data_IF_058681780775
#
_entry.id   IF_058681780775
#
_cell.length_a   1.000
_cell.length_b   1.000
_cell.length_c   1.000
_cell.angle_alpha   90.00
_cell.angle_beta   90.00
_cell.angle_gamma   90.00
#
_symmetry.space_group_name_H-M   'P 1'
#
loop_
_entity.id
_entity.type
_entity.pdbx_description
1 polymer ?
#
# COMPACT_ATOMS: atom_id res chain seq x y z
N UNK A 1 -24.46 18.69 -11.35
CA UNK A 1 -24.13 18.92 -12.55
C UNK A 1 -23.69 17.38 -13.07
N UNK A 2 -24.70 16.87 -14.12
CA UNK A 2 -24.54 15.24 -14.34
C UNK A 2 -23.40 15.44 -15.24
N UNK A 3 -22.50 14.12 -15.03
CA UNK A 3 -21.33 13.29 -15.45
C UNK A 3 -21.71 12.93 -16.83
N UNK A 4 -21.61 14.16 -18.01
CA UNK A 4 -22.17 13.46 -19.39
C UNK A 4 -21.78 12.61 -19.57
N UNK A 5 -22.72 11.67 -20.03
CA UNK A 5 -23.07 10.52 -21.34
C UNK A 5 -22.05 9.41 -21.15
N UNK A 6 -20.92 9.66 -20.47
CA UNK A 6 -20.17 8.09 -20.57
C UNK A 6 -19.90 7.59 -19.43
N UNK A 7 -20.37 6.36 -19.75
CA UNK A 7 -20.41 5.11 -18.99
C UNK A 7 -18.82 4.81 -18.25
N UNK A 8 -18.70 5.15 -17.08
CA UNK A 8 -18.00 4.37 -16.06
C UNK A 8 -18.19 3.28 -15.79
N UNK A 9 -16.46 2.62 -16.18
CA UNK A 9 -16.42 1.33 -15.92
C UNK A 9 -15.19 1.35 -15.04
N UNK A 10 -16.56 0.36 -13.69
CA UNK A 10 -16.14 0.75 -12.24
C UNK A 10 -15.68 -1.15 -12.41
N UNK A 11 -14.93 -1.31 -11.16
CA UNK A 11 -14.59 -2.30 -10.46
C UNK A 11 -15.86 -2.88 -9.19
N UNK A 12 -16.28 -3.98 -9.19
CA UNK A 12 -17.62 -4.59 -8.46
C UNK A 12 -17.03 -5.86 -7.46
N UNK A 13 -17.57 -5.36 -6.34
CA UNK A 13 -16.92 -6.74 -5.30
C UNK A 13 -18.35 -7.54 -4.76
N UNK A 14 -18.91 -8.74 -5.26
CA UNK A 14 -20.02 -9.40 -5.15
C UNK A 14 -19.81 -10.44 -3.72
N UNK A 15 -18.71 -10.47 -3.03
CA UNK A 15 -18.33 -11.38 -2.10
C UNK A 15 -18.49 -10.14 -0.47
N UNK A 16 -19.27 -10.61 0.28
CA UNK A 16 -19.19 -9.51 1.87
C UNK A 16 -18.42 -9.78 2.09
N UNK A 17 -17.88 -8.78 3.62
CA UNK A 17 -17.02 -8.69 4.38
C UNK A 17 -16.23 -9.66 5.08
N UNK A 18 -17.65 -10.59 5.71
CA UNK A 18 -17.76 -11.48 6.56
C UNK A 18 -16.42 -12.35 5.71
N UNK A 19 -17.28 -12.79 4.75
CA UNK A 19 -16.28 -14.21 3.91
C UNK A 19 -15.13 -13.44 3.25
N UNK A 20 -15.01 -12.26 3.53
CA UNK A 20 -13.51 -12.21 2.93
C UNK A 20 -12.49 -12.44 4.17
N UNK A 21 -13.30 -12.02 5.22
CA UNK A 21 -12.60 -12.34 6.33
C UNK A 21 -12.34 -13.78 7.01
N UNK A 22 -13.22 -14.65 6.87
CA UNK A 22 -13.45 -16.04 6.66
C UNK A 22 -11.96 -16.17 5.47
N UNK A 23 -11.81 -16.26 4.51
CA UNK A 23 -10.96 -16.62 3.42
C UNK A 23 -9.44 -15.96 4.28
N UNK A 24 -9.61 -14.54 4.81
CA UNK A 24 -8.29 -13.58 5.13
C UNK A 24 -7.32 -15.04 5.92
N UNK A 25 -8.04 -15.68 7.29
CA UNK A 25 -8.16 -16.27 8.23
C UNK A 25 -7.51 -18.20 7.61
N UNK A 26 -8.21 -18.35 6.60
CA UNK A 26 -7.35 -19.70 6.08
C UNK A 26 -6.39 -19.56 5.18
N UNK A 27 -5.99 -18.54 4.45
CA UNK A 27 -4.89 -17.64 3.76
C UNK A 27 -4.19 -17.82 4.96
N UNK A 28 -4.12 -16.80 5.67
CA UNK A 28 -3.58 -16.59 7.30
C UNK A 28 -2.25 -18.09 7.70
N UNK A 29 -3.64 -19.39 8.00
CA UNK A 29 -3.19 -20.43 8.50
C UNK A 29 -2.21 -21.25 7.19
N UNK A 30 -2.56 -20.79 6.09
CA UNK A 30 -1.98 -21.80 4.55
C UNK A 30 -0.48 -21.07 5.13
N UNK A 31 -0.41 -20.00 4.92
CA UNK A 31 1.10 -19.27 5.02
C UNK A 31 1.70 -19.12 6.64
N UNK A 32 1.08 -20.20 7.19
CA UNK A 32 1.96 -19.74 8.87
C UNK A 32 1.74 -19.00 9.48
N UNK A 33 0.73 -18.08 9.30
CA UNK A 33 0.66 -16.10 9.87
C UNK A 33 -0.60 -16.56 11.02
N UNK A 34 -0.01 -16.72 12.22
CA UNK A 34 -0.57 -16.93 13.63
C UNK A 34 -1.23 -16.02 13.73
N UNK A 35 -2.28 -15.97 14.35
CA UNK A 35 -3.18 -14.61 14.86
C UNK A 35 -3.33 -14.96 16.48
N UNK A 36 -3.82 -13.99 17.11
CA UNK A 36 -3.35 -12.65 16.27
C UNK A 36 -2.18 -12.00 16.01
N UNK A 37 -2.43 -11.48 15.18
CA UNK A 37 -0.85 -10.75 14.85
C UNK A 37 -0.60 -9.52 15.89
N UNK A 38 0.34 -9.09 15.63
CA UNK A 38 0.78 -8.31 17.20
C UNK A 38 -0.40 -6.99 16.94
N UNK A 39 -0.40 -6.67 18.08
CA UNK A 39 -1.77 -5.30 18.06
C UNK A 39 -1.22 -4.64 17.26
N UNK A 40 -2.18 -3.62 16.40
CA UNK A 40 -2.64 -1.98 15.51
C UNK A 40 -1.92 -1.15 16.79
N UNK A 41 -0.95 -1.11 16.61
CA UNK A 41 -0.38 0.15 17.73
C UNK A 41 -0.74 1.69 16.84
N UNK A 42 -2.13 1.95 17.36
CA UNK A 42 -2.44 3.16 17.62
C UNK A 42 -1.63 4.31 17.87
N UNK A 43 -1.24 4.54 17.09
CA UNK A 43 -0.13 6.33 16.64
C UNK A 43 0.99 6.88 18.35
N UNK A 44 1.91 6.09 17.98
CA UNK A 44 2.75 7.15 18.85
C UNK A 44 3.14 6.56 20.41
N UNK A 45 4.18 5.73 20.43
CA UNK A 45 5.62 6.15 21.11
C UNK A 45 6.70 5.37 20.57
N UNK A 46 7.89 5.39 20.66
CA UNK A 46 9.43 5.09 20.27
C UNK A 46 9.52 4.19 21.36
N UNK A 47 9.49 3.39 20.85
CA UNK A 47 10.70 1.93 21.55
C UNK A 47 11.83 2.61 21.24
N UNK A 48 12.56 2.82 22.59
CA UNK A 48 13.94 3.43 22.91
C UNK A 48 14.25 2.55 24.05
N UNK A 49 14.87 1.14 24.17
CA UNK A 49 15.51 0.71 25.26
C UNK A 49 16.91 1.11 26.04
N UNK A 50 17.36 1.49 26.72
CA UNK A 50 17.23 1.34 28.24
C UNK A 50 17.63 1.49 29.27
N UNK A 51 16.95 2.29 30.62
CA UNK A 51 17.98 2.64 32.15
C UNK A 51 17.05 3.48 32.57
N UNK A 52 16.26 3.40 33.74
CA UNK A 52 16.55 4.22 34.77
C UNK A 52 15.40 3.66 35.87
N UNK A 53 16.37 3.15 37.10
CA UNK A 53 15.99 3.23 38.55
C UNK A 53 14.84 3.86 38.69
N UNK A 54 13.46 3.39 39.44
CA UNK A 54 13.10 4.39 39.96
C UNK A 54 11.57 4.25 40.61
N UNK A 55 11.18 3.25 41.39
CA UNK A 55 9.63 3.12 41.59
C UNK A 55 8.60 4.06 41.50
N UNK A 56 7.14 3.82 41.51
CA UNK A 56 6.56 4.84 41.65
C UNK A 56 5.23 3.74 41.30
N UNK A 57 4.31 4.08 42.25
CA UNK A 57 2.55 3.17 42.41
C UNK A 57 2.03 3.49 40.28
N UNK A 58 1.63 2.78 39.97
CA UNK A 58 1.02 3.05 38.73
C UNK A 58 -0.58 2.31 39.11
N UNK A 59 -1.49 3.66 39.54
CA UNK A 59 -2.90 3.06 39.79
C UNK A 59 -3.45 2.72 38.43
N UNK A 60 -4.70 1.44 38.54
CA UNK A 60 -5.42 1.01 37.39
C UNK A 60 -5.95 1.91 36.66
N UNK A 61 -6.28 1.40 35.10
CA UNK A 61 -6.73 2.24 34.13
C UNK A 61 -6.83 0.80 33.29
N UNK A 62 -8.59 0.65 33.45
CA UNK A 62 -8.93 -0.67 33.04
C UNK A 62 -8.32 -1.61 31.81
N UNK A 63 -8.27 -2.56 31.78
CA UNK A 63 -7.54 -3.49 30.42
C UNK A 63 -9.30 -3.93 30.29
N UNK A 64 -10.03 -3.35 29.02
CA UNK A 64 -11.41 -3.40 28.93
C UNK A 64 -11.25 -4.17 27.43
N UNK A 65 -11.66 -5.52 27.37
CA UNK A 65 -11.27 -5.71 26.02
C UNK A 65 -10.97 -7.56 26.15
N UNK A 66 -12.03 -8.44 26.29
CA UNK A 66 -12.56 -9.39 26.17
C UNK A 66 -11.71 -9.92 25.13
N UNK A 67 -11.05 -11.23 25.15
CA UNK A 67 -11.17 -11.91 23.79
C UNK A 67 -12.55 -12.43 23.27
N UNK A 68 -12.87 -12.40 22.05
CA UNK A 68 -13.74 -12.84 21.62
C UNK A 68 -13.43 -13.98 19.96
N UNK A 69 -13.53 -15.16 20.58
CA UNK A 69 -13.79 -16.15 19.35
C UNK A 69 -14.89 -15.88 18.64
N UNK A 70 -14.75 -15.85 17.54
CA UNK A 70 -15.78 -16.78 16.60
C UNK A 70 -16.53 -15.17 15.73
N UNK A 71 -16.08 -14.84 14.71
CA UNK A 71 -16.45 -13.75 13.74
C UNK A 71 -15.11 -12.79 13.17
N UNK A 72 -14.70 -13.31 11.66
CA UNK A 72 -13.79 -12.58 11.82
C UNK A 72 -13.67 -11.08 11.27
N UNK A 73 -13.46 -10.28 11.66
CA UNK A 73 -13.49 -8.85 11.60
C UNK A 73 -12.29 -8.34 10.48
N UNK A 74 -12.28 -7.63 9.86
CA UNK A 74 -10.93 -6.99 9.04
C UNK A 74 -10.95 -5.90 10.02
N UNK A 75 -9.04 -5.84 10.31
CA UNK A 75 -8.72 -4.78 10.87
C UNK A 75 -8.77 -3.95 9.95
N UNK A 76 -9.27 -2.18 10.36
CA UNK A 76 -9.30 -1.30 9.57
C UNK A 76 -10.10 -1.72 8.14
N UNK A 77 -10.82 -2.22 8.37
CA UNK A 77 -11.59 -2.93 6.49
C UNK A 77 -10.75 -3.45 5.78
N UNK A 78 -11.10 -2.63 4.79
CA UNK A 78 -10.61 -3.52 3.10
C UNK A 78 -8.84 -3.48 2.77
N UNK A 79 -8.15 -3.02 3.48
CA UNK A 79 -6.78 -3.18 3.79
C UNK A 79 -6.32 -4.32 3.83
N UNK A 80 -5.22 -4.88 2.85
CA UNK A 80 -4.23 -6.02 3.08
C UNK A 80 -2.64 -5.67 3.22
N UNK A 81 -2.24 -6.65 4.31
CA UNK A 81 -0.61 -5.99 3.64
C UNK A 81 0.20 -7.60 3.34
N UNK A 82 1.30 -7.39 2.32
CA UNK A 82 1.76 -8.52 1.85
C UNK A 82 3.18 -7.56 2.63
N UNK A 83 3.91 -8.92 3.31
CA UNK A 83 5.37 -8.23 3.87
C UNK A 83 6.25 -9.02 2.92
N UNK A 84 7.45 -8.48 2.50
CA UNK A 84 8.23 -8.74 1.37
C UNK A 84 9.84 -7.98 1.39
N UNK A 85 10.67 -8.80 1.68
CA UNK A 85 11.93 -8.57 2.13
C UNK A 85 12.37 -7.47 0.62
N UNK A 86 13.21 -6.91 0.45
CA UNK A 86 13.58 -5.89 -0.46
C UNK A 86 14.62 -6.50 -1.55
N UNK A 87 14.52 -6.38 -2.30
CA UNK A 87 14.93 -7.27 -4.28
C UNK A 87 14.58 -8.88 -3.53
N UNK A 88 13.33 -8.93 -3.18
CA UNK A 88 12.25 -10.03 -4.04
C UNK A 88 11.93 -10.04 -4.83
N UNK A 89 11.53 -8.91 -5.40
CA UNK A 89 11.09 -8.63 -6.81
C UNK A 89 9.20 -8.28 -6.31
N UNK A 90 9.48 -7.85 -5.30
CA UNK A 90 8.20 -7.23 -5.07
C UNK A 90 7.59 -6.21 -5.62
N UNK A 91 8.05 -5.46 -6.94
CA UNK A 91 7.03 -4.79 -8.08
C UNK A 91 6.62 -5.57 -8.94
N UNK A 92 7.32 -6.85 -9.21
CA UNK A 92 7.29 -7.87 -9.94
C UNK A 92 5.80 -8.27 -9.99
N UNK A 93 5.42 -8.56 -8.17
CA UNK A 93 4.56 -9.24 -7.43
C UNK A 93 3.28 -8.86 -7.37
N UNK A 94 3.44 -7.37 -7.63
CA UNK A 94 2.47 -6.88 -7.17
C UNK A 94 2.02 -6.18 -8.87
N UNK A 95 2.26 -5.86 -10.25
CA UNK A 95 1.96 -5.94 -11.27
C UNK A 95 1.56 -7.66 -11.54
N UNK A 96 2.21 -8.58 -11.22
CA UNK A 96 1.31 -9.62 -11.57
C UNK A 96 0.10 -10.27 -10.55
N UNK A 97 0.19 -9.28 -9.14
CA UNK A 97 -1.20 -9.68 -8.58
C UNK A 97 -1.90 -9.05 -9.27
N UNK A 98 -1.75 -7.80 -10.25
CA UNK A 98 -3.31 -6.80 -10.79
C UNK A 98 -3.40 -7.77 -11.82
N UNK A 99 -2.86 -8.64 -12.87
CA UNK A 99 -2.71 -9.53 -14.08
C UNK A 99 -3.91 -10.21 -13.65
N UNK A 100 -3.70 -11.11 -12.08
CA UNK A 100 -4.33 -12.19 -11.78
C UNK A 100 -5.63 -11.98 -11.05
N UNK A 101 -6.07 -10.68 -10.84
CA UNK A 101 -6.81 -10.32 -10.33
C UNK A 101 -7.76 -9.79 -11.79
N UNK A 102 -7.30 -9.19 -12.69
CA UNK A 102 -8.09 -8.99 -14.06
C UNK A 102 -8.09 -10.23 -14.52
N UNK A 103 -7.19 -11.20 -14.54
CA UNK A 103 -7.84 -12.63 -15.13
C UNK A 103 -9.07 -13.25 -14.63
N UNK A 104 -8.70 -13.55 -12.94
CA UNK A 104 -9.37 -14.07 -12.60
C UNK A 104 -11.12 -13.30 -12.03
N UNK A 105 -11.33 -12.37 -12.23
CA UNK A 105 -12.05 -11.79 -11.30
C UNK A 105 -12.81 -10.38 -12.49
N UNK A 106 -12.05 -10.35 -13.66
CA UNK A 106 -12.29 -9.05 -14.26
C UNK A 106 -12.34 -7.79 -13.79
N UNK A 107 -11.43 -7.72 -13.09
CA UNK A 107 -11.23 -6.55 -12.14
C UNK A 107 -9.97 -5.34 -12.82
N UNK A 108 -10.44 -4.06 -13.17
CA UNK A 108 -10.14 -3.18 -14.62
C UNK A 108 -8.95 -2.18 -14.17
N UNK A 109 -9.54 -1.68 -12.94
CA UNK A 109 -9.13 -0.22 -12.67
C UNK A 109 -8.24 -0.06 -11.42
N UNK A 110 -6.98 0.17 -11.56
CA UNK A 110 -6.08 -0.31 -10.70
C UNK A 110 -5.27 1.17 -10.28
N UNK A 111 -4.92 1.55 -9.29
CA UNK A 111 -3.82 2.86 -8.65
C UNK A 111 -3.00 2.30 -8.22
N UNK A 112 -1.89 2.44 -8.19
CA UNK A 112 -0.61 2.58 -7.77
C UNK A 112 0.17 3.83 -6.95
N UNK A 113 0.14 3.49 -5.88
CA UNK A 113 0.60 4.70 -5.54
C UNK A 113 2.21 4.61 -4.72
N UNK A 114 2.03 6.00 -5.27
CA UNK A 114 3.42 5.60 -4.84
C UNK A 114 4.51 7.12 -3.60
N UNK A 115 5.32 6.72 -2.44
CA UNK A 115 5.91 8.22 -1.97
C UNK A 115 6.49 8.92 -2.36
N UNK A 116 7.30 8.69 -3.29
CA UNK A 116 8.07 9.69 -4.25
C UNK A 116 8.47 9.42 -5.63
N UNK A 117 9.01 10.94 -6.25
CA UNK A 117 8.95 10.66 -7.76
C UNK A 117 10.05 9.62 -8.41
N UNK A 118 11.03 9.39 -7.35
CA UNK A 118 12.40 8.61 -7.56
C UNK A 118 11.49 6.61 -8.25
N UNK A 119 10.67 6.34 -6.55
CA UNK A 119 9.55 5.14 -6.81
C UNK A 119 8.89 4.77 -8.06
N UNK A 120 8.15 6.58 -8.01
CA UNK A 120 7.38 6.40 -9.32
C UNK A 120 8.02 6.02 -10.52
N UNK A 121 9.32 6.56 -10.95
CA UNK A 121 10.37 6.38 -11.69
C UNK A 121 10.44 4.48 -11.90
N UNK A 122 10.66 3.90 -10.95
CA UNK A 122 11.02 2.61 -10.50
C UNK A 122 9.78 1.70 -10.92
N UNK A 123 8.78 2.24 -10.94
CA UNK A 123 7.49 1.52 -11.05
C UNK A 123 7.41 1.68 -12.30
N UNK A 124 7.61 2.88 -13.08
CA UNK A 124 7.24 3.34 -14.43
C UNK A 124 8.30 2.16 -15.61
N UNK A 125 9.47 1.78 -15.02
CA UNK A 125 10.28 1.40 -15.52
C UNK A 125 10.09 0.00 -15.49
N UNK A 126 9.85 -0.76 -14.19
CA UNK A 126 9.30 -1.98 -14.30
C UNK A 126 8.04 -2.22 -14.93
N UNK A 127 6.86 -1.58 -15.12
CA UNK A 127 6.26 -1.48 -16.01
C UNK A 127 6.36 -1.53 -17.32
N UNK A 128 7.20 -0.99 -17.68
CA UNK A 128 7.79 -1.12 -19.37
C UNK A 128 8.72 -2.08 -19.40
N UNK A 129 9.50 -2.92 -18.49
CA UNK A 129 10.41 -3.86 -19.20
C UNK A 129 9.37 -5.50 -18.98
N UNK A 130 8.18 -5.17 -18.26
CA UNK A 130 7.47 -6.36 -18.17
C UNK A 130 6.54 -6.52 -18.62
N UNK A 131 6.19 -5.50 -19.00
CA UNK A 131 5.22 -5.56 -20.48
C UNK A 131 5.12 -6.36 -21.34
N UNK A 132 6.05 -6.74 -22.37
CA UNK A 132 5.99 -8.04 -23.00
C UNK A 132 6.00 -9.80 -22.31
N UNK A 133 6.46 -9.65 -21.10
CA UNK A 133 6.37 -10.40 -20.51
C UNK A 133 4.97 -11.15 -19.72
N UNK A 134 4.34 -9.89 -19.56
CA UNK A 134 3.18 -10.25 -18.56
C UNK A 134 1.72 -10.18 -20.14
N UNK A 135 2.18 -9.94 -21.19
CA UNK A 135 1.35 -9.65 -22.50
C UNK A 135 1.80 -10.99 -23.04
N UNK A 136 2.49 -11.48 -23.14
CA UNK A 136 2.60 -13.05 -23.15
C UNK A 136 1.94 -14.07 -22.11
N UNK A 137 2.44 -13.93 -21.38
CA UNK A 137 1.36 -14.78 -19.67
C UNK A 137 0.08 -14.84 -19.54
N UNK A 138 0.11 -13.31 -20.03
CA UNK A 138 -2.20 -13.37 -19.57
C UNK A 138 -2.82 -13.13 -21.18
N UNK A 139 -2.06 -14.19 -22.75
CA UNK A 139 -2.85 -13.94 -23.61
C UNK A 139 -3.13 -12.91 -24.42
N UNK A 140 -2.23 -11.70 -24.36
CA UNK A 140 -2.28 -10.62 -25.01
C UNK A 140 -3.65 -9.90 -24.71
N UNK A 141 -4.06 -9.67 -23.21
CA UNK A 141 -4.75 -9.05 -22.96
C UNK A 141 -4.79 -7.25 -23.27
N UNK A 142 -5.46 -6.64 -23.50
CA UNK A 142 -5.19 -5.42 -23.65
C UNK A 142 -5.04 -4.55 -21.82
N UNK A 143 -4.37 -3.72 -22.32
CA UNK A 143 -3.91 -2.80 -20.91
C UNK A 143 -3.06 -2.01 -21.20
N UNK A 144 -3.34 -0.56 -20.98
CA UNK A 144 -2.64 0.29 -20.67
C UNK A 144 -2.62 0.69 -19.39
N UNK A 145 -1.46 1.55 -18.90
CA UNK A 145 -1.12 2.55 -17.96
C UNK A 145 -0.55 4.06 -18.33
N UNK A 146 -0.86 4.81 -16.88
CA UNK A 146 -0.37 6.40 -17.43
C UNK A 146 0.52 6.76 -15.94
N UNK A 147 0.80 7.48 -16.11
CA UNK A 147 1.53 8.15 -14.89
C UNK A 147 0.37 9.71 -14.49
N UNK A 148 0.05 9.48 -13.50
CA UNK A 148 -1.20 10.91 -13.32
C UNK A 148 -0.06 11.94 -13.74
N UNK A 149 -0.47 13.18 -14.52
CA UNK A 149 0.02 14.70 -14.92
C UNK A 149 -1.44 15.79 -14.76
N UNK A 150 -1.15 16.77 -13.67
CA UNK A 150 -2.38 17.37 -13.70
C UNK A 150 -2.96 18.00 -15.15
N UNK A 151 -1.73 18.57 -15.93
CA UNK A 151 -1.76 19.48 -17.42
C UNK A 151 -2.52 17.97 -18.39
N UNK A 152 -2.49 16.84 -18.08
CA UNK A 152 -3.37 15.62 -19.04
C UNK A 152 -4.26 15.04 -18.13
N UNK A 153 -5.25 16.00 -18.08
CA UNK A 153 -6.60 16.01 -17.47
C UNK A 153 -7.40 14.59 -17.85
N UNK A 154 -7.40 14.94 -18.84
CA UNK A 154 -8.03 13.65 -20.21
C UNK A 154 -7.81 12.34 -19.84
N UNK A 155 -6.71 12.14 -19.37
CA UNK A 155 -6.35 11.08 -19.35
C UNK A 155 -6.98 9.85 -18.02
N UNK A 156 -7.52 10.91 -16.97
CA UNK A 156 -8.42 9.96 -15.77
C UNK A 156 -9.76 10.17 -16.23
N UNK A 157 -10.33 10.34 -17.22
CA UNK A 157 -11.38 10.42 -18.01
C UNK A 157 -11.57 9.12 -18.88
N UNK A 158 -10.40 8.84 -19.55
CA UNK A 158 -9.84 7.63 -20.25
C UNK A 158 -9.72 6.36 -19.27
N UNK A 159 -9.24 6.33 -18.10
CA UNK A 159 -9.08 5.36 -17.28
C UNK A 159 -10.16 5.16 -16.48
N UNK A 160 -11.28 6.17 -16.59
CA UNK A 160 -12.85 5.71 -15.99
C UNK A 160 -13.75 4.68 -17.01
N UNK A 161 -13.55 5.16 -18.00
CA UNK A 161 -14.71 4.64 -19.31
C UNK A 161 -13.99 3.66 -20.67
N UNK A 162 -12.90 3.44 -19.99
CA UNK A 162 -12.42 2.48 -21.38
C UNK A 162 -12.20 1.00 -20.51
N UNK A 163 -12.98 -0.17 -21.56
CA UNK A 163 -13.42 -1.08 -21.14
C UNK A 163 -11.95 -2.46 -21.01
N UNK A 164 -10.66 -1.71 -20.98
CA UNK A 164 -9.61 -2.80 -20.43
C UNK A 164 -8.89 -2.79 -19.06
N UNK A 165 -8.02 -3.54 -18.85
CA UNK A 165 -7.29 -3.33 -17.95
C UNK A 165 -6.21 -1.75 -17.85
N UNK A 166 -6.74 -0.88 -17.01
CA UNK A 166 -6.19 0.10 -16.78
C UNK A 166 -5.50 0.26 -14.97
N UNK A 167 -4.15 0.84 -15.29
CA UNK A 167 -3.12 1.02 -14.33
C UNK A 167 -3.11 2.91 -14.37
N UNK A 168 -3.13 3.62 -13.00
CA UNK A 168 -2.51 4.38 -12.73
C UNK A 168 -1.58 4.95 -12.11
N UNK A 169 -0.57 5.60 -12.36
CA UNK A 169 0.44 5.56 -11.38
C UNK A 169 0.02 6.73 -10.92
N UNK A 170 0.40 6.94 -9.45
CA UNK A 170 0.14 8.15 -8.74
C UNK A 170 0.95 8.74 -7.84
N UNK A 171 1.67 9.61 -7.86
CA UNK A 171 2.41 10.18 -6.40
C UNK A 171 1.30 10.79 -5.19
N UNK A 172 1.56 10.08 -4.15
CA UNK A 172 0.67 11.08 -2.69
C UNK A 172 0.87 12.01 -2.40
N UNK A 173 1.90 13.04 -2.74
CA UNK A 173 1.72 14.13 -2.47
C UNK A 173 1.07 15.14 -3.44
N UNK A 174 0.78 14.43 -5.08
CA UNK A 174 -0.53 14.54 -5.90
C UNK A 174 -1.83 15.20 -5.56
N UNK A 175 -2.28 14.46 -4.92
CA UNK A 175 -3.67 14.38 -4.21
C UNK A 175 -3.77 14.40 -2.60
N UNK A 176 -2.74 13.99 -2.08
CA UNK A 176 -2.66 14.42 -0.70
C UNK A 176 -3.27 16.45 -0.04
N UNK A 177 -4.21 16.60 0.25
CA UNK A 177 -4.75 17.96 0.54
C UNK A 177 -4.15 18.12 1.57
N UNK A 178 -3.45 19.23 1.46
CA UNK A 178 -1.86 19.86 2.29
C UNK A 178 -2.86 21.26 3.54
N UNK A 179 -2.79 21.25 4.65
CA UNK A 179 -3.70 22.38 5.42
C UNK A 179 -3.40 23.55 4.84
N UNK A 180 -2.37 23.75 4.23
CA UNK A 180 -2.61 25.02 2.77
C UNK A 180 -3.45 25.26 2.74
N UNK A 181 -4.49 26.06 2.85
CA UNK A 181 -5.45 26.40 2.20
C UNK A 181 -5.55 26.88 0.34
N UNK A 182 -4.89 27.53 0.50
CA UNK A 182 -4.48 28.24 -0.96
C UNK A 182 -3.75 27.27 -1.92
N UNK A 183 -2.97 26.04 -1.10
CA UNK A 183 -2.55 25.18 -2.69
C UNK A 183 -3.70 23.85 -2.66
N UNK A 184 -4.79 24.70 -3.74
CA UNK A 184 -5.56 23.28 -3.99
C UNK A 184 -4.98 22.68 -5.30
N UNK A 185 -4.89 21.11 -4.90
CA UNK A 185 -4.13 20.30 -5.87
C UNK A 185 -5.27 20.43 -6.92
N UNK A 186 -4.39 20.29 -8.24
CA UNK A 186 -5.22 20.27 -9.72
C UNK A 186 -6.47 19.04 -9.72
N UNK A 187 -6.12 17.82 -8.94
CA UNK A 187 -6.70 16.54 -9.35
C UNK A 187 -8.19 16.36 -8.57
N UNK A 188 -8.31 17.81 -7.60
CA UNK A 188 -9.73 18.14 -7.11
C UNK A 188 -10.23 19.27 -7.76
N UNK A 189 -9.67 20.10 -8.34
CA UNK A 189 -10.13 21.30 -9.35
C UNK A 189 -11.39 20.56 -10.74
N UNK A 190 -12.14 21.66 -10.46
CA UNK A 190 -13.16 21.90 -11.77
C UNK A 190 -12.63 21.69 -13.29
N UNK A 191 -12.92 20.77 -14.17
CA UNK A 191 -12.65 21.12 -15.39
C UNK A 191 -13.71 20.70 -16.50
N UNK A 192 -12.99 21.03 -17.59
CA UNK A 192 -14.24 21.25 -18.77
C UNK A 192 -15.20 20.09 -19.01
N UNK A 193 -14.57 18.91 -18.40
CA UNK A 193 -14.96 17.54 -18.15
C UNK A 193 -15.14 17.49 -16.51
N UNK A 194 -15.68 17.97 -15.63
CA UNK A 194 -15.91 17.73 -14.60
C UNK A 194 -14.29 17.70 -13.98
N UNK A 195 -14.14 17.10 -12.23
CA UNK A 195 -13.48 17.49 -11.57
C UNK A 195 -12.90 16.03 -11.76
N UNK A 196 -11.30 15.90 -11.59
CA UNK A 196 -10.61 14.85 -12.26
C UNK A 196 -10.77 13.53 -11.29
N UNK A 197 -10.65 14.01 -10.03
CA UNK A 197 -10.67 12.37 -8.48
C UNK A 197 -11.99 11.80 -8.69
N UNK A 198 -12.87 12.89 -9.16
CA UNK A 198 -14.19 12.05 -9.44
C UNK A 198 -14.40 10.67 -10.07
N UNK A 199 -13.21 10.84 -11.40
CA UNK A 199 -13.35 9.89 -12.48
C UNK A 199 -12.52 8.65 -11.81
N UNK A 200 -11.63 8.72 -11.06
CA UNK A 200 -11.33 7.64 -9.95
C UNK A 200 -12.26 7.49 -9.18
N UNK A 201 -12.73 8.10 -7.98
CA UNK A 201 -13.55 7.41 -7.43
C UNK A 201 -14.70 6.61 -7.94
N UNK A 202 -15.81 7.35 -9.12
CA UNK A 202 -16.17 6.54 -9.52
C UNK A 202 -15.90 4.81 -9.67
N UNK A 203 -14.52 4.45 -10.62
CA UNK A 203 -14.21 3.49 -10.60
C UNK A 203 -14.17 2.28 -9.22
N UNK A 204 -14.39 2.77 -8.13
CA UNK A 204 -14.22 2.32 -7.07
C UNK A 204 -12.67 1.48 -7.15
N UNK A 205 -11.22 2.09 -7.39
CA UNK A 205 -10.12 1.22 -7.98
C UNK A 205 -9.91 0.14 -6.73
N UNK A 206 -8.98 -0.81 -7.39
CA UNK A 206 -8.24 -1.40 -6.61
C UNK A 206 -6.39 -0.04 -6.31
N UNK A 207 -6.25 -0.48 -5.00
CA UNK A 207 -5.28 0.63 -4.82
C UNK A 207 -3.83 -0.32 -4.19
N UNK A 208 -2.62 -0.36 -4.65
CA UNK A 208 -1.50 -0.88 -4.77
C UNK A 208 -1.00 0.23 -4.22
N UNK A 209 -0.27 -0.14 -3.10
CA UNK A 209 0.56 1.13 -2.52
C UNK A 209 1.85 0.53 -1.78
N UNK A 210 2.87 1.06 -2.57
CA UNK A 210 4.56 0.62 -2.38
C UNK A 210 5.02 1.54 -1.80
N UNK A 211 5.94 0.66 -0.76
CA UNK A 211 6.20 1.52 0.30
C UNK A 211 5.37 2.32 1.42
N UNK A 212 4.33 1.83 2.08
CA UNK A 212 3.36 2.45 2.84
C UNK A 212 3.88 3.35 4.24
N UNK A 213 5.19 2.21 4.05
CA UNK A 213 5.84 3.71 5.73
C UNK A 213 5.88 4.62 5.59
N UNK A 214 5.81 5.32 4.41
CA UNK A 214 5.97 6.48 3.97
C UNK A 214 4.82 7.27 3.64
N UNK A 215 3.69 6.22 3.62
CA UNK A 215 2.23 7.34 3.70
C UNK A 215 1.16 6.74 4.83
N UNK A 216 1.84 6.61 6.16
CA UNK A 216 0.97 6.32 7.61
C UNK A 216 0.62 7.64 8.39
N UNK A 217 0.64 8.73 7.54
CA UNK A 217 -0.02 9.99 8.54
C UNK A 217 -1.06 10.17 8.16
N UNK A 218 -1.81 11.13 8.75
CA UNK A 218 -3.42 11.37 8.47
C UNK A 218 -4.00 11.81 7.46
N UNK A 219 -3.18 12.75 7.23
CA UNK A 219 -3.66 13.39 5.73
C UNK A 219 -3.21 12.72 4.39
N UNK A 220 -2.26 11.41 4.73
CA UNK A 220 -2.08 10.91 3.31
C UNK A 220 -3.08 9.43 3.54
N UNK A 221 -3.22 8.89 4.58
CA UNK A 221 -4.44 7.71 5.06
C UNK A 221 -5.42 8.29 4.26
N UNK A 222 -5.99 9.71 4.50
CA UNK A 222 -6.91 10.43 4.06
C UNK A 222 -7.32 10.62 2.99
N UNK A 223 -5.84 10.82 2.01
CA UNK A 223 -5.78 11.14 0.88
C UNK A 223 -6.25 10.06 -0.04
N UNK A 224 -5.64 8.49 0.64
CA UNK A 224 -5.55 7.36 -0.51
C UNK A 224 -7.33 6.68 0.21
N UNK A 225 -7.67 7.35 1.49
CA UNK A 225 -9.85 7.06 1.01
C UNK A 225 -10.05 7.65 0.28
N UNK A 226 -10.03 8.87 0.12
CA UNK A 226 -10.41 9.77 -0.95
C UNK A 226 -10.46 9.42 -2.46
N UNK A 227 -9.52 8.03 -2.85
CA UNK A 227 -9.82 7.81 -4.12
C UNK A 227 -11.20 6.66 -3.65
N UNK A 228 -11.79 6.58 -2.76
CA UNK A 228 -12.98 5.56 -2.74
C UNK A 228 -12.88 3.92 -2.89
N UNK A 229 -11.16 3.61 -2.72
CA UNK A 229 -11.07 2.24 -3.14
C UNK A 229 -12.24 1.06 -2.71
N UNK A 230 -11.89 0.08 -4.14
CA UNK A 230 -12.82 -1.05 -3.65
C UNK A 230 -12.46 -2.20 -2.50
N UNK A 231 -10.43 -1.89 -2.37
CA UNK A 231 -9.67 -2.39 -1.24
C UNK A 231 -8.44 -2.10 -1.38
N UNK A 232 -7.74 -2.08 -0.78
CA UNK A 232 -5.98 -1.32 -0.92
C UNK A 232 -5.19 -2.73 -0.45
N UNK A 233 -4.23 -2.80 -1.06
CA UNK A 233 -3.05 -3.68 -0.85
C UNK A 233 -1.56 -3.46 -0.38
N UNK A 234 -1.67 -3.79 0.03
CA UNK A 234 0.07 -3.01 0.87
C UNK A 234 1.26 -3.39 0.61
N UNK A 235 2.10 -3.08 -0.15
CA UNK A 235 3.42 -3.87 -0.41
C UNK A 235 4.90 -2.84 0.00
N UNK A 236 5.36 -3.78 1.56
CA UNK A 236 6.93 -3.36 2.17
C UNK A 236 7.52 -4.60 2.39
N UNK A 237 8.65 -3.91 2.73
CA UNK A 237 9.69 -4.71 3.19
C UNK A 237 9.57 -4.27 4.92
N UNK A 238 9.37 -3.39 5.51
CA UNK A 238 9.35 -2.46 6.49
C UNK A 238 7.82 -1.86 6.90
N UNK A 239 7.03 -2.18 6.92
CA UNK A 239 5.59 -1.72 7.27
C UNK A 239 5.71 -1.32 9.05
N UNK A 240 5.21 -0.02 9.07
CA UNK A 240 5.00 0.89 10.71
C UNK A 240 3.62 0.12 11.50
N UNK A 241 3.13 -0.38 10.45
CA UNK A 241 1.45 -0.73 10.71
C UNK A 241 1.35 -2.03 9.47
N UNK A 242 0.70 -3.26 10.24
CA UNK A 242 0.23 -4.42 9.59
C UNK A 242 -1.20 -4.51 9.66
N UNK A 243 -1.84 -4.37 8.09
CA UNK A 243 -3.48 -4.44 8.04
C UNK A 243 -3.61 -5.83 7.24
N UNK A 244 -4.19 -6.79 8.16
CA UNK A 244 -5.00 -8.13 7.41
C UNK A 244 -4.10 -8.81 6.57
N UNK A 245 -2.82 -9.37 7.82
CA UNK A 245 -1.38 -9.72 6.88
C UNK A 245 -1.94 -10.61 6.03
N UNK A 246 -1.83 -10.96 4.70
CA UNK A 246 -1.93 -11.93 3.72
C UNK A 246 -0.66 -12.90 3.58
N UNK A 247 0.12 -11.99 3.43
CA UNK A 247 1.35 -12.76 3.69
C UNK A 247 2.90 -12.51 4.08
N UNK A 248 3.85 -13.03 4.60
CA UNK A 248 5.29 -12.82 4.76
C UNK A 248 6.30 -13.29 4.51
N UNK A 249 7.40 -12.68 3.93
CA UNK A 249 8.68 -13.15 3.15
C UNK A 249 9.63 -12.16 4.43
N UNK A 250 10.07 -12.27 5.32
CA UNK A 250 11.12 -11.72 6.24
C UNK A 250 12.32 -12.42 5.47
N UNK A 251 13.49 -11.25 6.21
CA UNK A 251 14.67 -11.03 5.75
C UNK A 251 15.70 -12.52 5.85
N UNK A 252 14.92 -13.46 7.10
CA UNK A 252 15.61 -14.65 7.75
C UNK A 252 14.60 -15.91 6.38
N UNK A 253 14.16 -16.06 6.23
CA UNK A 253 12.97 -16.83 5.13
C UNK A 253 13.57 -16.34 3.55
N UNK A 254 13.69 -14.91 3.00
CA UNK A 254 14.77 -14.85 2.34
C UNK A 254 15.90 -15.35 2.24
N UNK A 255 16.67 -15.29 2.68
CA UNK A 255 18.25 -15.89 3.05
C UNK A 255 17.82 -17.41 3.17
N UNK A 256 17.29 -18.32 3.82
CA UNK A 256 16.86 -19.57 4.25
C UNK A 256 16.29 -19.58 2.69
N UNK A 257 15.72 -19.16 1.46
CA UNK A 257 15.25 -19.84 0.37
C UNK A 257 16.50 -19.75 -0.67
N UNK A 258 17.03 -18.66 -0.07
CA UNK A 258 18.88 -18.41 -1.26
C UNK A 258 18.15 -17.13 -2.04
N UNK A 259 16.92 -16.18 -1.52
CA UNK A 259 16.59 -15.31 -2.82
C UNK A 259 17.25 -13.90 -2.65
N UNK A 260 18.42 -13.85 -1.48
CA UNK A 260 19.19 -12.70 -0.86
C UNK A 260 20.40 -13.15 -0.65
N UNK A 261 21.57 -11.87 -1.04
CA UNK A 261 22.79 -12.64 -0.45
C UNK A 261 22.93 -12.06 1.16
N UNK A 262 23.81 -12.96 2.19
CA UNK A 262 23.79 -12.65 3.18
C UNK A 262 24.68 -11.40 3.42
N UNK A 263 24.67 -10.33 4.51
CA UNK A 263 25.18 -9.22 4.72
C UNK A 263 25.97 -9.71 5.79
N UNK A 264 27.45 -9.60 5.78
CA UNK A 264 28.09 -9.74 7.14
C UNK A 264 28.78 -8.17 7.65
N UNK A 265 28.34 -7.99 8.62
CA UNK A 265 28.86 -6.71 9.26
C UNK A 265 29.99 -7.33 9.98
N UNK A 266 31.28 -6.49 9.45
CA UNK A 266 32.44 -6.49 10.16
C UNK A 266 32.36 -4.92 10.90
N UNK A 267 32.52 -5.27 12.00
CA UNK A 267 32.45 -4.09 12.93
C UNK A 267 33.94 -3.85 13.42
N UNK A 268 34.58 -2.54 12.61
CA UNK A 268 35.42 -2.33 12.88
C UNK A 268 36.09 -1.86 14.37
N UNK A 269 36.01 -2.33 15.51
CA UNK A 269 36.59 -1.39 16.60
C UNK A 269 37.69 -0.88 16.63
N UNK A 270 38.03 -0.29 16.62
CA UNK A 270 39.03 0.79 16.87
C UNK A 270 39.93 0.36 18.24
N UNK A 271 40.29 -0.88 18.54
CA UNK A 271 41.01 -0.84 19.67
C UNK A 271 42.05 0.55 19.64
N UNK A 272 42.16 1.55 20.68
CA UNK A 272 42.74 2.71 20.77
C UNK A 272 42.35 3.72 20.53
N UNK A 273 41.11 4.36 20.52
CA UNK A 273 41.31 5.96 20.48
C UNK A 273 41.16 6.21 22.43
N UNK A 274 41.87 6.88 22.70
CA UNK A 274 41.69 7.42 24.13
C UNK A 274 41.12 8.91 23.82
N UNK A 275 40.55 9.25 23.15
CA UNK A 275 40.15 10.93 22.77
C UNK A 275 39.02 11.14 21.93
N UNK A 276 38.01 10.22 22.39
CA UNK A 276 36.61 10.92 22.25
C UNK A 276 36.22 12.08 22.14
N UNK A 277 36.41 12.85 21.81
CA UNK A 277 35.62 14.19 22.55
C UNK A 277 34.29 14.26 22.64
N UNK A 278 33.53 13.91 23.44
CA UNK A 278 31.58 13.77 23.59
C UNK A 278 31.73 15.17 22.96
N UNK A 279 30.95 15.75 22.31
CA UNK A 279 30.05 16.99 21.73
C UNK A 279 28.67 16.98 21.85
N UNK A 280 28.26 17.33 22.49
CA UNK A 280 26.75 17.33 23.05
C UNK A 280 25.95 18.63 22.25
N UNK A 281 24.97 18.79 21.72
CA UNK A 281 24.42 20.18 21.52
C UNK A 281 22.93 19.96 21.95
#
# INVERSE_FOLDING_TARGET
MQMGGSFIVGNRLSISEDAIAENLAEVQAGNGIKSPLPPFVKGGESLLHPDARGGGRIGGADLVGEGIAGGGRLEEGMNFTVEMETATGKSYVYLRTIHELHRNYGFKKFVIVVPSIAIKEGTLKNLKITEEHFRLLYGNSEMDYYVYDPKKRGLLKNFATTNALQILVINIDSFAISEDKNKKRIIFQDSDWGIPVEFIRATRPIVIIDEPQNMETPIRKQAIAHLNPLCTIRYSATHKNLYNLVYKLDPVKAYDLGLVKRIEVDSIISENNFNNAFVEL
#
